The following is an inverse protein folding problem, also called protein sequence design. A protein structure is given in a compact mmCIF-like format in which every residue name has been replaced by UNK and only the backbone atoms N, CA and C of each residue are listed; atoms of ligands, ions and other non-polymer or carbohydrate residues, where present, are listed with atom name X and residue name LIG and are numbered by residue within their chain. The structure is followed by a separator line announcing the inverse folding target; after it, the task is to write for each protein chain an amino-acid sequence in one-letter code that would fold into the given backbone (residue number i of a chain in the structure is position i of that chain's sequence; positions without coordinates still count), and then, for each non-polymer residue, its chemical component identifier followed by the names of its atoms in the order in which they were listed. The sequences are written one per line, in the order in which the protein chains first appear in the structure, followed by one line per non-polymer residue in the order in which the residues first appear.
data_IF_196517229507
#
_entry.id   IF_196517229507
#
_cell.length_a   1.000
_cell.length_b   1.000
_cell.length_c   1.000
_cell.angle_alpha   90.00
_cell.angle_beta   90.00
_cell.angle_gamma   90.00
#
_symmetry.space_group_name_H-M   'P 1'
#
loop_
_entity.id
_entity.type
_entity.pdbx_description
1 polymer ?
#
# COMPACT_ATOMS: atom_id res chain seq x y z
N UNK A 1 13.77 -22.69 -0.44
CA UNK A 1 13.23 -21.80 -1.21
C UNK A 1 12.19 -20.53 -1.21
N UNK A 2 12.83 -19.21 -0.91
CA UNK A 2 11.79 -18.70 0.73
C UNK A 2 10.88 -18.51 -0.03
N UNK A 3 9.80 -18.60 0.15
CA UNK A 3 8.23 -18.16 -0.38
C UNK A 3 8.24 -17.16 0.16
N UNK A 4 8.20 -15.72 -1.04
CA UNK A 4 8.09 -14.30 -0.40
C UNK A 4 6.46 -14.76 -0.48
N UNK A 5 6.35 -13.66 0.46
CA UNK A 5 4.79 -13.64 1.64
C UNK A 5 4.15 -12.91 0.25
N UNK A 6 2.89 -13.41 0.16
CA UNK A 6 2.14 -13.37 -1.30
C UNK A 6 1.63 -11.63 -0.83
N UNK A 7 1.49 -11.52 0.32
CA UNK A 7 1.05 -9.97 0.71
C UNK A 7 2.41 -9.37 0.46
N UNK A 8 3.05 -9.32 0.64
CA UNK A 8 4.89 -8.40 0.51
C UNK A 8 4.75 -8.33 -0.94
N UNK A 9 4.51 -9.12 -1.62
CA UNK A 9 4.43 -9.10 -3.89
C UNK A 9 3.28 -8.61 -3.89
N UNK A 10 2.62 -8.38 -3.37
CA UNK A 10 1.28 -7.28 -3.33
C UNK A 10 1.44 -5.59 -3.32
N UNK A 11 2.05 -5.78 -1.73
CA UNK A 11 2.59 -4.27 -1.79
C UNK A 11 3.69 -4.00 -1.91
N UNK A 12 4.75 -4.57 -2.74
CA UNK A 12 5.28 -4.17 -3.85
C UNK A 12 5.06 -3.92 -5.05
N UNK A 13 4.19 -4.50 -5.72
CA UNK A 13 3.15 -4.00 -7.08
C UNK A 13 2.42 -2.22 -6.39
N UNK A 14 2.10 -2.67 -5.32
CA UNK A 14 1.37 -1.47 -5.10
C UNK A 14 2.41 0.19 -5.18
N UNK A 15 3.42 -0.61 -4.42
CA UNK A 15 4.39 0.53 -4.30
C UNK A 15 5.04 1.36 -5.35
N UNK A 16 5.10 0.38 -6.48
CA UNK A 16 5.81 0.33 -7.78
C UNK A 16 4.53 1.37 -8.81
N UNK A 17 3.32 0.98 -8.63
CA UNK A 17 2.49 1.77 -9.40
C UNK A 17 2.09 2.74 -8.63
N UNK A 18 1.83 2.76 -6.98
CA UNK A 18 1.99 4.24 -6.59
C UNK A 18 3.05 5.15 -7.05
N UNK A 19 4.43 4.83 -7.14
CA UNK A 19 5.52 5.27 -7.32
C UNK A 19 5.22 5.98 -9.52
N UNK A 20 4.76 4.84 -10.05
CA UNK A 20 4.52 5.19 -11.46
C UNK A 20 3.64 6.41 -11.85
N UNK A 21 2.95 6.34 -10.84
CA UNK A 21 1.89 7.18 -10.82
C UNK A 21 2.00 8.99 -10.39
N UNK A 22 2.87 8.70 -9.40
CA UNK A 22 3.29 10.17 -8.87
C UNK A 22 4.35 10.83 -10.32
N UNK A 23 5.22 9.99 -11.17
CA UNK A 23 5.88 10.38 -11.91
C UNK A 23 4.71 10.94 -12.75
N UNK A 24 3.84 10.09 -13.71
CA UNK A 24 3.08 10.82 -14.43
C UNK A 24 2.42 11.95 -13.84
N UNK A 25 1.79 11.80 -12.56
CA UNK A 25 1.13 12.68 -12.52
C UNK A 25 1.40 13.84 -11.49
N UNK A 26 1.67 15.39 -12.21
CA UNK A 26 2.14 16.47 -11.06
C UNK A 26 0.87 16.76 -10.30
N UNK A 27 -0.27 16.67 -10.01
CA UNK A 27 -0.86 17.00 -9.14
C UNK A 27 -0.98 15.95 -8.30
N UNK A 28 -0.89 14.42 -8.24
CA UNK A 28 -0.72 13.57 -7.26
C UNK A 28 0.74 13.88 -6.57
N UNK A 29 1.59 14.02 -7.50
CA UNK A 29 3.14 14.72 -7.25
C UNK A 29 3.24 15.80 -5.99
N UNK A 30 2.30 17.01 -6.53
CA UNK A 30 2.68 17.73 -5.63
C UNK A 30 1.83 17.65 -4.46
N UNK A 31 0.94 16.81 -4.21
CA UNK A 31 -0.43 16.44 -3.03
C UNK A 31 0.94 15.48 -2.08
N UNK A 32 1.56 14.73 -2.48
CA UNK A 32 2.61 13.70 -1.75
C UNK A 32 4.19 14.07 -1.40
N UNK A 33 4.49 15.27 -1.98
CA UNK A 33 5.51 15.67 -1.81
C UNK A 33 6.16 16.13 -0.37
N UNK A 34 4.77 17.03 0.30
CA UNK A 34 4.98 17.41 1.80
C UNK A 34 4.13 16.29 2.46
N UNK A 35 3.93 14.92 2.57
CA UNK A 35 3.46 14.40 3.52
C UNK A 35 4.56 13.18 4.01
N UNK A 36 3.87 13.09 5.12
CA UNK A 36 5.25 12.13 6.00
C UNK A 36 4.05 11.37 6.78
N UNK A 37 3.89 10.13 6.75
CA UNK A 37 3.13 8.86 6.56
C UNK A 37 3.13 8.15 7.12
N UNK A 38 3.04 7.14 8.31
CA UNK A 38 2.95 6.17 8.40
C UNK A 38 1.68 4.98 8.37
N UNK A 39 2.04 4.28 7.53
CA UNK A 39 0.59 3.68 7.00
C UNK A 39 0.70 1.86 7.52
N UNK A 40 0.07 1.69 7.94
CA UNK A 40 -0.51 0.02 8.22
C UNK A 40 -1.22 -0.63 7.02
N UNK A 41 -1.13 -2.00 6.83
CA UNK A 41 -2.16 -2.77 6.04
C UNK A 41 -1.71 -3.94 7.25
N UNK A 42 -3.05 -4.01 7.63
CA UNK A 42 -3.14 -5.28 8.28
C UNK A 42 -3.90 -6.20 7.49
N UNK A 43 -3.29 -7.42 6.88
CA UNK A 43 -4.31 -8.55 6.45
C UNK A 43 -4.70 -9.21 7.25
N UNK A 44 -5.91 -9.69 6.98
CA UNK A 44 -6.78 -10.76 7.98
C UNK A 44 -6.20 -12.33 7.72
N UNK A 45 -5.20 -12.41 6.73
CA UNK A 45 -4.78 -13.63 5.96
C UNK A 45 -3.02 -13.50 6.16
N UNK A 46 -2.72 -12.47 6.47
CA UNK A 46 -1.02 -12.38 6.29
C UNK A 46 -0.59 -11.29 7.43
N UNK A 47 -1.32 -11.54 8.66
CA UNK A 47 -0.51 -10.12 9.50
C UNK A 47 -0.27 -9.01 8.80
N UNK A 48 0.33 -8.37 9.89
CA UNK A 48 0.53 -6.55 9.56
C UNK A 48 1.84 -6.48 8.88
N UNK A 49 1.40 -5.29 8.20
CA UNK A 49 2.63 -4.64 7.31
C UNK A 49 2.95 -3.36 7.29
N UNK A 50 3.94 -2.68 6.63
CA UNK A 50 4.00 -1.25 7.31
C UNK A 50 4.76 -0.32 6.08
N UNK A 51 4.15 0.69 5.74
CA UNK A 51 4.87 1.69 4.41
C UNK A 51 5.01 2.90 5.05
N UNK A 52 6.57 3.79 4.72
CA UNK A 52 6.05 4.47 5.08
C UNK A 52 6.16 6.00 4.25
N UNK A 53 5.29 6.84 3.51
CA UNK A 53 5.64 7.83 2.66
C UNK A 53 5.92 8.66 3.18
N UNK A 54 7.36 9.21 2.95
CA UNK A 54 7.83 10.58 2.78
C UNK A 54 8.33 11.24 1.40
N UNK A 55 8.19 12.38 1.45
CA UNK A 55 9.04 13.07 0.19
C UNK A 55 8.43 12.66 -1.36
N UNK A 56 7.25 12.46 -0.68
CA UNK A 56 6.58 11.41 -2.37
C UNK A 56 6.17 10.46 -2.50
N UNK A 57 8.01 9.51 -1.74
CA UNK A 57 7.92 8.04 -1.86
C UNK A 57 7.51 7.58 -0.79
N UNK A 58 6.59 6.19 -1.70
CA UNK A 58 6.48 4.96 -0.21
C UNK A 58 8.05 3.79 -0.10
N UNK A 59 8.24 3.16 1.34
CA UNK A 59 9.27 2.81 1.53
C UNK A 59 9.01 1.02 0.84
N UNK A 60 9.50 0.74 0.84
CA UNK A 60 9.55 -0.92 0.83
C UNK A 60 8.98 -1.19 2.13
N UNK A 61 7.80 -2.47 1.64
CA UNK A 61 7.16 -3.05 2.55
C UNK A 61 8.30 -4.23 3.93
N UNK A 62 7.38 -3.75 5.11
CA UNK A 62 7.95 -4.57 6.16
C UNK A 62 7.18 -5.16 7.12
N UNK A 63 7.39 -6.04 7.87
CA UNK A 63 6.64 -6.50 9.07
C UNK A 63 6.34 -5.27 10.20
N UNK A 64 5.34 -4.95 10.14
CA UNK A 64 5.12 -4.10 11.56
C UNK A 64 3.88 -4.74 11.92
N UNK A 65 4.12 -3.78 13.73
CA UNK A 65 3.44 -4.20 14.47
C UNK A 65 2.46 -3.24 15.45
N UNK A 66 2.89 -1.94 15.26
CA UNK A 66 2.65 -0.83 15.72
C UNK A 66 1.64 -0.28 14.95
N UNK A 67 0.65 0.88 15.35
CA UNK A 67 -0.25 1.88 14.70
C UNK A 67 0.52 2.53 13.98
N UNK A 68 -0.13 2.99 12.81
CA UNK A 68 -0.12 3.92 11.52
C UNK A 68 -0.92 5.17 11.38
N UNK A 69 0.19 6.53 11.19
CA UNK A 69 -1.24 7.30 11.37
C UNK A 69 -2.72 6.95 10.19
N UNK A 70 -2.36 5.86 9.52
CA UNK A 70 -3.06 5.63 8.36
C UNK A 70 -3.21 3.33 8.69
N UNK A 71 -4.78 3.08 9.19
CA UNK A 71 -4.67 1.64 9.25
C UNK A 71 -5.38 1.06 7.96
N UNK A 72 -5.07 0.51 7.27
CA UNK A 72 -5.66 -0.34 6.40
C UNK A 72 -6.14 -1.58 6.42
N UNK A 73 -7.30 -2.34 6.66
CA UNK A 73 -7.47 -3.79 7.06
C UNK A 73 -8.23 -3.86 5.87
N UNK A 74 -7.60 -5.35 5.60
CA UNK A 74 -7.91 -5.96 4.09
C UNK A 74 -7.52 -7.42 4.03
N UNK A 75 -7.54 -7.95 2.85
CA UNK A 75 -7.20 -9.70 2.47
C UNK A 75 -6.54 -9.25 1.43
N UNK A 76 -5.57 -10.58 0.89
CA UNK A 76 -5.15 -10.70 -0.11
C UNK A 76 -5.61 -10.47 -1.52
N UNK A 77 -6.97 -11.51 -1.61
CA UNK A 77 -7.43 -11.65 -2.19
C UNK A 77 -8.07 -10.03 -2.96
N UNK A 78 -8.65 -9.10 -2.14
CA UNK A 78 -9.61 -7.83 -2.05
C UNK A 78 -8.67 -6.96 -2.59
N UNK A 79 -6.76 -6.95 -1.87
CA UNK A 79 -5.97 -6.40 -2.48
C UNK A 79 -5.31 -6.74 -3.87
N UNK A 80 -5.37 -7.71 -4.15
CA UNK A 80 -5.02 -7.92 -5.92
C UNK A 80 -6.18 -8.00 -6.33
N UNK A 81 -7.61 -8.00 -6.27
CA UNK A 81 -8.58 -7.38 -6.96
C UNK A 81 -8.44 -5.78 -7.38
N UNK A 82 -8.21 -5.02 -6.45
CA UNK A 82 -7.82 -3.30 -6.18
C UNK A 82 -6.52 -3.38 -7.55
N UNK A 83 -5.54 -3.68 -7.11
CA UNK A 83 -4.80 -3.89 -7.88
C UNK A 83 -4.90 -4.48 -9.79
N UNK A 84 -5.54 -4.87 -9.94
CA UNK A 84 -5.76 -5.56 -11.21
C UNK A 84 -7.16 -4.76 -11.53
N UNK A 85 -7.55 -4.02 -10.85
CA UNK A 85 -8.57 -2.62 -11.25
C UNK A 85 -10.00 -3.14 -11.38
N UNK A 86 -10.06 -4.94 -11.06
CA UNK A 86 -11.54 -5.52 -10.15
C UNK A 86 -12.27 -5.13 -9.44
N UNK A 87 -11.50 -4.54 -8.56
CA UNK A 87 -12.50 -3.99 -7.30
C UNK A 87 -12.06 -1.95 -7.40
N UNK A 88 -12.77 -1.77 -6.72
CA UNK A 88 -12.61 -0.17 -6.80
C UNK A 88 -12.53 0.15 -5.07
N UNK A 89 -11.56 0.60 -4.60
CA UNK A 89 -11.25 0.75 -3.36
C UNK A 89 -12.14 1.91 -2.54
N UNK A 90 -13.00 2.66 -3.29
CA UNK A 90 -14.07 3.52 -2.31
C UNK A 90 -15.45 2.46 -2.64
N UNK A 91 -15.42 2.54 -3.64
CA UNK A 91 -17.04 1.33 -3.73
C UNK A 91 -17.49 -0.16 -2.55
N UNK A 92 -15.67 -0.55 -1.96
CA UNK A 92 -15.65 -1.21 -1.12
C UNK A 92 -16.00 -1.08 0.36
N UNK A 93 -16.21 0.14 0.44
CA UNK A 93 -16.34 0.84 2.20
C UNK A 93 -17.38 0.89 2.74
N UNK A 94 -18.65 0.26 2.23
CA UNK A 94 -19.96 0.05 2.89
C UNK A 94 -20.10 -0.96 3.43
#
# INVERSE_FOLDING_TARGET
MIMEDEAERLLMVAVEKFHARVEEDKKLKEAVEGMNKEIRIQFRDDGSWGLTLSSGRLSPPRRAEDEGDITVITDTETLKGILDEELNPIEGAT
#
